data_IF_431045645723
#
_entry.id   IF_431045645723
#
_cell.length_a   1.000
_cell.length_b   1.000
_cell.length_c   1.000
_cell.angle_alpha   90.00
_cell.angle_beta   90.00
_cell.angle_gamma   90.00
#
_symmetry.space_group_name_H-M   'P 1'
#
loop_
_entity.id
_entity.type
_entity.pdbx_description
1 polymer ?
#
# COMPACT_ATOMS: atom_id res chain seq x y z
N UNK A 1 -3.78 13.64 21.17
CA UNK A 1 -5.16 13.14 20.42
C UNK A 1 -5.35 12.60 19.53
N UNK A 2 -4.68 12.72 18.02
CA UNK A 2 -4.77 11.84 17.13
C UNK A 2 -4.36 10.46 17.10
N UNK A 3 -2.86 10.50 18.00
CA UNK A 3 -2.79 8.98 18.62
C UNK A 3 -3.73 8.25 19.67
N UNK A 4 -4.28 9.12 20.63
CA UNK A 4 -5.14 8.66 21.39
C UNK A 4 -6.53 7.60 20.71
N UNK A 5 -7.18 8.85 19.58
CA UNK A 5 -8.28 7.84 19.13
C UNK A 5 -7.72 7.03 18.27
N UNK A 6 -6.93 6.41 18.07
CA UNK A 6 -6.71 5.53 17.27
C UNK A 6 -6.02 3.93 18.41
N UNK A 7 -5.56 4.45 19.62
CA UNK A 7 -5.15 3.53 20.71
C UNK A 7 -6.41 3.21 21.28
N UNK A 8 -7.25 3.84 21.29
CA UNK A 8 -8.97 3.17 21.34
C UNK A 8 -9.65 2.40 20.79
N UNK A 9 -9.31 2.45 19.47
CA UNK A 9 -9.93 1.00 18.93
C UNK A 9 -8.94 -0.11 18.62
N UNK A 10 -7.81 -0.11 19.08
CA UNK A 10 -6.74 -0.94 19.06
C UNK A 10 -6.92 -2.45 19.24
N UNK A 11 -7.88 -2.66 19.56
CA UNK A 11 -8.06 -4.28 19.39
C UNK A 11 -8.91 -4.78 18.03
N UNK A 12 -9.37 -3.94 18.02
CA UNK A 12 -10.47 -3.95 16.42
C UNK A 12 -9.53 -3.77 15.41
N UNK A 13 -8.69 -2.85 14.66
CA UNK A 13 -7.76 -2.98 14.02
C UNK A 13 -7.05 -4.06 13.45
N UNK A 14 -6.89 -4.81 14.37
CA UNK A 14 -6.52 -6.36 14.35
C UNK A 14 -7.53 -7.21 13.71
N UNK A 15 -8.51 -7.11 14.01
CA UNK A 15 -9.34 -8.10 13.88
C UNK A 15 -10.74 -7.71 12.24
N UNK A 16 -10.40 -6.57 11.75
CA UNK A 16 -11.05 -6.57 10.30
C UNK A 16 -10.46 -6.33 8.88
N UNK A 17 -9.15 -7.47 9.23
CA UNK A 17 -8.28 -7.51 8.16
C UNK A 17 -8.87 -7.84 6.67
N UNK A 18 -8.97 -6.89 5.89
CA UNK A 18 -9.04 -8.08 4.69
C UNK A 18 -9.60 -6.42 3.72
N UNK A 19 -8.54 -5.88 3.06
CA UNK A 19 -8.16 -4.90 2.67
C UNK A 19 -8.17 -3.69 3.55
N UNK A 20 -7.08 -3.33 3.97
CA UNK A 20 -7.02 -1.79 4.37
C UNK A 20 -6.29 -1.57 3.01
N UNK A 21 -6.80 -0.52 2.36
CA UNK A 21 -6.12 0.58 1.56
C UNK A 21 -5.80 1.72 2.09
N UNK A 22 -4.82 2.28 2.25
CA UNK A 22 -4.40 3.62 1.89
C UNK A 22 -4.94 4.69 2.70
N UNK A 23 -3.16 5.38 3.00
CA UNK A 23 -2.84 6.71 4.08
C UNK A 23 -2.65 7.59 3.02
N UNK A 24 -4.07 8.79 2.63
CA UNK A 24 -3.85 9.98 1.88
C UNK A 24 -4.62 11.17 2.80
N UNK A 25 -4.42 12.22 2.75
CA UNK A 25 -4.64 13.63 2.08
C UNK A 25 -3.22 14.61 2.03
N UNK A 26 -3.22 15.08 0.94
CA UNK A 26 -2.59 16.46 0.95
C UNK A 26 -2.61 17.57 1.39
N UNK A 27 -1.60 17.59 2.24
CA UNK A 27 -0.95 19.35 2.32
C UNK A 27 0.25 19.33 2.93
N UNK A 28 1.73 19.21 2.89
CA UNK A 28 2.43 20.16 3.60
C UNK A 28 2.84 21.40 3.55
N UNK A 29 1.94 21.77 4.89
CA UNK A 29 2.58 23.00 5.40
C UNK A 29 1.52 23.56 6.53
N UNK A 30 0.52 22.37 6.91
CA UNK A 30 -0.22 22.91 7.76
C UNK A 30 -1.45 21.98 8.80
N UNK A 31 -1.43 20.91 8.09
CA UNK A 31 -2.06 19.79 8.94
C UNK A 31 -3.86 19.28 8.12
N UNK A 32 -3.71 18.40 7.69
CA UNK A 32 -4.23 17.37 7.85
C UNK A 32 -4.00 16.40 7.55
N UNK A 33 -3.67 14.86 8.06
CA UNK A 33 -3.67 13.65 8.04
C UNK A 33 -4.79 13.00 8.22
N UNK A 34 -5.51 12.35 6.98
CA UNK A 34 -6.75 11.87 6.67
C UNK A 34 -5.94 10.00 6.35
N UNK A 35 -6.68 9.02 6.89
CA UNK A 35 -6.58 8.00 6.23
C UNK A 35 -8.14 7.16 5.31
N UNK A 36 -7.61 6.92 4.13
CA UNK A 36 -8.27 6.42 2.96
C UNK A 36 -8.75 5.17 3.52
N UNK A 37 -9.81 4.16 3.16
CA UNK A 37 -10.10 2.70 3.62
C UNK A 37 -11.23 2.44 2.40
N UNK A 38 -10.07 1.51 1.15
CA UNK A 38 -11.12 1.17 0.43
C UNK A 38 -11.77 -0.30 0.66
N UNK A 39 -12.46 -0.10 0.88
CA UNK A 39 -13.19 -1.75 1.40
C UNK A 39 -14.87 -1.47 1.37
N UNK A 40 -15.16 -2.84 0.70
CA UNK A 40 -16.75 -2.92 0.71
C UNK A 40 -17.47 -2.55 2.42
N UNK A 41 -18.90 -2.35 2.18
CA UNK A 41 -19.67 -1.79 3.27
C UNK A 41 -19.97 -3.39 4.36
N UNK A 42 -18.98 -3.19 5.59
CA UNK A 42 -19.10 -4.07 6.34
C UNK A 42 -18.80 -3.73 7.75
N UNK A 43 -18.18 -4.61 8.90
CA UNK A 43 -17.22 -4.26 9.89
C UNK A 43 -16.63 -3.21 10.18
N UNK A 44 -16.18 -2.84 9.20
CA UNK A 44 -15.27 -1.18 9.10
C UNK A 44 -16.04 -0.17 9.40
N UNK A 45 -17.49 -0.48 8.57
CA UNK A 45 -17.89 1.17 8.42
C UNK A 45 -18.48 0.98 10.27
N UNK A 46 -18.70 0.22 10.95
CA UNK A 46 -19.51 0.65 11.71
C UNK A 46 -18.53 0.80 13.28
N UNK A 47 -17.16 0.28 12.72
CA UNK A 47 -16.11 1.29 13.61
C UNK A 47 -15.22 2.00 13.16
N UNK A 48 -15.36 2.33 12.43
CA UNK A 48 -14.41 3.88 11.55
C UNK A 48 -15.47 4.84 11.07
N UNK A 49 -16.83 4.44 10.98
CA UNK A 49 -17.32 5.45 10.63
C UNK A 49 -17.99 6.50 10.88
N UNK A 50 -17.41 6.63 11.98
CA UNK A 50 -17.47 8.52 12.52
C UNK A 50 -16.26 9.30 12.68
N UNK A 51 -15.44 8.30 12.46
CA UNK A 51 -14.28 9.23 12.42
C UNK A 51 -13.70 10.18 11.34
N UNK A 52 -13.34 11.63 11.89
CA UNK A 52 -13.42 12.66 10.93
C UNK A 52 -11.94 12.78 9.88
N UNK A 53 -11.36 11.69 10.27
CA UNK A 53 -10.17 11.59 9.93
C UNK A 53 -10.11 10.03 8.77
N UNK A 54 -10.81 9.51 9.21
CA UNK A 54 -10.81 8.00 8.30
C UNK A 54 -12.41 8.40 7.32
N UNK A 55 -11.65 8.24 5.89
CA UNK A 55 -12.30 7.92 4.50
C UNK A 55 -12.84 6.88 4.43
N UNK A 56 -13.79 6.09 4.55
CA UNK A 56 -14.34 5.24 3.84
C UNK A 56 -14.94 5.27 2.52
N UNK A 57 -14.53 4.59 2.00
CA UNK A 57 -15.28 4.72 0.57
C UNK A 57 -15.53 3.10 0.04
N UNK A 58 -16.21 2.84 -1.37
CA UNK A 58 -16.59 1.73 -2.18
C UNK A 58 -15.11 1.61 -2.56
N UNK A 59 -15.29 0.36 -3.27
CA UNK A 59 -14.17 0.16 -4.41
C UNK A 59 -14.21 0.99 -5.55
N UNK A 60 -12.88 1.54 -5.81
CA UNK A 60 -12.88 2.06 -6.93
C UNK A 60 -12.49 1.53 -8.09
N UNK A 61 -12.44 1.92 -9.73
CA UNK A 61 -12.29 1.57 -10.35
C UNK A 61 -10.44 1.52 -10.35
N UNK A 62 -9.82 1.12 -11.35
CA UNK A 62 -7.86 0.63 -11.89
C UNK A 62 -7.54 1.93 -11.73
N UNK A 63 -7.99 3.14 -12.55
CA UNK A 63 -7.30 4.39 -12.99
C UNK A 63 -7.67 5.42 -11.70
N UNK A 64 -8.72 5.37 -11.17
CA UNK A 64 -9.05 6.26 -9.74
C UNK A 64 -8.23 5.10 -8.38
N UNK A 65 -8.02 3.94 -8.48
CA UNK A 65 -7.38 3.27 -7.65
C UNK A 65 -5.73 3.85 -7.78
N UNK A 66 -5.29 3.90 -8.90
CA UNK A 66 -3.38 3.91 -8.75
C UNK A 66 -3.74 5.53 -8.66
N UNK A 67 -4.70 6.60 -9.21
CA UNK A 67 -4.05 7.58 -9.03
C UNK A 67 -4.57 8.21 -7.53
N UNK A 68 -5.17 7.20 -6.48
CA UNK A 68 -5.22 7.77 -4.72
C UNK A 68 -3.89 6.93 -4.39
N UNK A 69 -3.21 6.04 -5.29
CA UNK A 69 -1.92 5.08 -4.20
C UNK A 69 -0.86 6.29 -5.11
N UNK A 70 -1.06 6.97 -5.96
CA UNK A 70 0.40 8.37 -6.27
C UNK A 70 0.11 9.42 -5.74
N UNK A 71 -0.93 9.56 -5.13
CA UNK A 71 -0.99 10.71 -3.77
C UNK A 71 -0.82 10.50 -2.49
N UNK A 72 -0.85 9.28 -2.64
CA UNK A 72 -0.57 9.13 -0.28
C UNK A 72 1.20 8.98 -0.44
N UNK A 73 1.52 8.98 0.91
CA UNK A 73 2.38 8.96 1.75
C UNK A 73 2.84 7.70 2.03
N UNK A 74 2.16 7.04 2.62
CA UNK A 74 2.28 5.41 2.68
C UNK A 74 1.24 4.85 2.59
N UNK A 75 1.85 3.09 2.19
CA UNK A 75 0.50 2.49 1.65
C UNK A 75 0.55 1.37 2.93
N UNK A 76 -0.62 1.36 3.68
CA UNK A 76 -1.01 -0.03 4.28
C UNK A 76 -1.92 -1.00 3.66
N UNK A 77 -1.49 -2.37 3.56
CA UNK A 77 -1.65 -3.79 2.51
C UNK A 77 -1.45 -4.86 2.57
N UNK A 78 -2.66 -5.73 2.52
CA UNK A 78 -2.38 -7.19 2.31
C UNK A 78 -2.37 -7.69 1.32
N UNK A 79 -3.02 -7.00 -0.20
CA UNK A 79 -3.05 -7.01 -0.96
C UNK A 79 -1.45 -7.55 -1.86
N UNK A 80 -1.38 -8.44 -2.21
CA UNK A 80 -0.22 -8.67 -3.08
C UNK A 80 0.09 -8.17 -4.25
N UNK A 81 -1.26 -8.03 -5.36
CA UNK A 81 -1.01 -6.76 -6.48
C UNK A 81 -0.15 -5.09 -5.82
N UNK A 82 -0.96 -5.15 -5.30
CA UNK A 82 -0.50 -3.25 -4.18
C UNK A 82 0.83 -3.66 -4.59
N UNK A 83 1.41 -4.87 -3.34
CA UNK A 83 3.05 -5.11 -3.26
C UNK A 83 3.77 -4.52 -4.73
N UNK A 84 3.33 -5.02 -5.40
CA UNK A 84 4.32 -5.36 -7.13
C UNK A 84 3.79 -4.13 -7.74
N UNK A 85 2.88 -3.09 -7.61
CA UNK A 85 2.67 -2.19 -8.29
C UNK A 85 2.93 -0.49 -7.21
N UNK A 86 3.05 -0.77 -6.19
CA UNK A 86 3.28 0.77 -5.35
C UNK A 86 4.66 0.87 -5.25
N UNK A 87 5.24 0.66 -5.64
CA UNK A 87 6.93 0.31 -5.66
C UNK A 87 7.41 1.40 -6.75
N UNK A 88 6.76 0.82 -8.03
CA UNK A 88 6.93 1.86 -9.53
C UNK A 88 6.40 3.25 -8.81
N UNK A 89 5.36 3.60 -8.38
CA UNK A 89 5.37 4.56 -8.03
C UNK A 89 5.74 5.63 -6.69
N UNK A 90 6.99 4.97 -6.10
CA UNK A 90 8.22 5.17 -4.89
C UNK A 90 7.06 5.38 -3.90
N UNK A 91 6.29 4.37 -3.91
CA UNK A 91 5.57 3.98 -2.22
C UNK A 91 6.29 3.33 -1.29
N UNK A 92 6.08 3.67 0.07
CA UNK A 92 7.03 2.88 0.40
C UNK A 92 4.99 1.39 1.00
N UNK A 93 5.39 0.01 0.78
CA UNK A 93 4.01 -0.65 1.47
C UNK A 93 4.70 -1.25 2.53
N UNK A 94 3.87 -0.81 3.35
CA UNK A 94 3.49 -2.16 5.05
C UNK A 94 2.72 -2.63 4.55
N UNK A 95 2.97 -4.17 4.76
CA UNK A 95 2.17 -5.33 4.82
C UNK A 95 1.69 -5.98 6.09
N UNK A 96 0.66 -6.14 6.33
CA UNK A 96 -0.65 -6.30 6.96
C UNK A 96 -0.16 -7.71 7.13
N UNK A 97 0.62 -8.52 6.58
CA UNK A 97 0.94 -9.90 6.78
C UNK A 97 1.72 -10.68 7.29
N UNK A 98 2.01 -11.33 8.30
CA UNK A 98 3.20 -12.19 9.38
C UNK A 98 4.62 -12.56 7.66
N UNK A 99 3.32 -12.87 7.11
CA UNK A 99 4.58 -13.43 5.33
C UNK A 99 4.35 -13.15 4.46
N UNK A 100 4.95 -13.16 3.40
CA UNK A 100 4.78 -12.45 1.80
C UNK A 100 5.62 -13.32 1.01
N UNK A 101 4.68 -13.47 -0.23
CA UNK A 101 5.21 -14.22 -1.39
C UNK A 101 6.18 -13.45 -2.32
N UNK A 102 6.54 -12.07 -1.66
CA UNK A 102 7.29 -11.15 -2.64
C UNK A 102 8.17 -10.92 -1.70
N UNK A 103 9.35 -11.23 -1.05
CA UNK A 103 10.56 -11.17 -0.78
C UNK A 103 11.24 -10.48 -1.33
N UNK A 104 11.72 -10.12 -2.73
CA UNK A 104 12.26 -9.04 -3.06
C UNK A 104 12.03 -8.00 -3.22
N UNK A 105 10.85 -7.58 -2.43
CA UNK A 105 10.48 -6.16 -2.37
C UNK A 105 10.62 -5.84 -0.77
N UNK A 106 10.90 -6.79 0.02
CA UNK A 106 11.06 -6.40 1.15
C UNK A 106 12.99 -6.37 1.04
N UNK A 107 13.60 -7.18 0.14
CA UNK A 107 15.00 -7.14 0.64
C UNK A 107 15.76 -5.89 -0.25
N UNK A 108 14.88 -5.19 -1.22
CA UNK A 108 15.10 -4.41 -1.67
C UNK A 108 14.31 -2.79 -1.06
N UNK A 109 13.81 -2.83 0.28
CA UNK A 109 13.43 -1.77 1.04
C UNK A 109 12.62 -1.22 1.06
N UNK A 110 11.64 -1.31 -0.42
CA UNK A 110 10.49 -1.08 -0.70
C UNK A 110 8.91 -1.41 -0.01
N UNK A 111 9.15 -2.32 0.55
CA UNK A 111 8.02 -3.07 1.46
C UNK A 111 8.37 -3.67 2.75
N UNK A 112 7.79 -3.83 3.64
CA UNK A 112 8.23 -3.98 5.24
C UNK A 112 6.64 -4.56 5.61
N UNK A 113 7.39 -5.88 6.15
CA UNK A 113 6.07 -6.62 7.02
C UNK A 113 5.79 -6.15 8.36
N UNK A 114 4.26 -5.57 8.48
CA UNK A 114 3.92 -5.29 9.92
C UNK A 114 3.24 -6.10 10.64
N UNK A 115 3.11 -7.55 9.81
CA UNK A 115 1.96 -8.00 10.50
C UNK A 115 0.56 -7.50 10.61
N UNK A 116 -0.37 -7.92 11.91
CA UNK A 116 -1.44 -7.76 12.53
C UNK A 116 -1.46 -7.43 13.67
N UNK A 117 -0.29 -6.78 14.40
CA UNK A 117 -0.17 -6.26 15.68
C UNK A 117 -0.01 -4.87 15.52
N UNK A 118 -1.10 -4.22 16.02
CA UNK A 118 -1.31 -2.65 15.87
C UNK A 118 -0.09 -1.87 16.23
N UNK A 119 0.97 -2.31 17.40
CA UNK A 119 1.84 -1.29 17.91
C UNK A 119 2.92 -1.30 16.50
N UNK A 120 3.17 -2.43 16.01
CA UNK A 120 3.92 -2.63 14.86
C UNK A 120 3.73 -2.04 13.75
N UNK A 121 2.59 -2.17 13.22
CA UNK A 121 1.99 -1.06 12.07
C UNK A 121 1.89 0.83 12.49
N UNK A 122 1.25 0.90 13.73
CA UNK A 122 1.86 2.03 14.28
C UNK A 122 3.26 2.97 13.78
N UNK A 123 3.82 2.20 14.93
CA UNK A 123 6.15 2.08 14.26
C UNK A 123 6.30 2.73 13.07
N UNK A 124 5.52 1.29 12.53
CA UNK A 124 5.92 1.06 10.79
C UNK A 124 5.66 2.35 9.81
N UNK A 125 4.41 2.90 10.52
CA UNK A 125 3.79 3.87 9.62
C UNK A 125 4.72 5.54 10.03
N UNK A 126 4.89 5.24 11.37
CA UNK A 126 5.69 6.73 11.68
C UNK A 126 6.93 6.71 11.17
N UNK A 127 7.52 5.76 11.02
CA UNK A 127 8.48 5.23 10.32
C UNK A 127 8.92 5.29 8.91
N UNK A 128 7.65 5.10 7.97
CA UNK A 128 7.67 5.38 6.60
C UNK A 128 7.56 6.83 6.39
N UNK A 129 6.85 7.35 7.19
CA UNK A 129 6.55 8.63 7.01
C UNK A 129 7.66 9.96 7.53
N UNK A 130 8.31 9.81 8.46
CA UNK A 130 9.82 10.13 8.64
C UNK A 130 10.74 9.55 8.00
N UNK A 131 11.08 8.56 7.11
CA UNK A 131 12.08 8.33 5.99
C UNK A 131 11.34 7.76 4.98
N UNK A 132 10.90 8.64 3.91
CA UNK A 132 9.90 8.76 2.82
C UNK A 132 10.91 7.46 2.26
N UNK A 133 10.82 6.49 1.10
CA UNK A 133 11.61 5.70 0.45
C UNK A 133 12.41 6.57 -0.54
N UNK A 134 13.60 6.03 -1.11
CA UNK A 134 14.76 6.90 -1.53
C UNK A 134 14.14 7.13 -2.85
N UNK A 135 14.01 8.28 -3.74
CA UNK A 135 13.94 8.47 -5.11
C UNK A 135 14.35 7.55 -6.14
N UNK A 136 13.46 6.53 -6.52
CA UNK A 136 14.60 5.97 -7.39
C UNK A 136 14.58 4.59 -7.15
N UNK A 137 14.00 3.95 -5.87
CA UNK A 137 14.22 2.33 -5.27
C UNK A 137 13.34 1.82 -6.63
N UNK A 138 14.59 1.03 -7.06
CA UNK A 138 14.10 0.20 -8.19
C UNK A 138 12.71 -0.98 -7.77
N UNK A 139 11.84 -0.93 -8.26
CA UNK A 139 10.83 -1.91 -8.03
C UNK A 139 11.35 -2.82 -8.81
N UNK A 140 11.23 -4.45 -7.89
CA UNK A 140 12.02 -5.48 -8.19
C UNK A 140 11.43 -6.19 -9.38
N UNK A 141 9.74 -6.17 -9.55
CA UNK A 141 8.80 -6.74 -10.07
C UNK A 141 9.18 -6.13 -11.84
N UNK A 142 9.87 -5.20 -11.99
CA UNK A 142 10.09 -4.71 -13.20
C UNK A 142 10.18 -3.12 -13.63
N UNK A 143 10.83 -2.96 -14.67
CA UNK A 143 10.74 -1.42 -15.23
C UNK A 143 9.87 -0.93 -16.17
N UNK A 144 8.37 -1.98 -15.99
CA UNK A 144 7.61 -1.70 -17.33
C UNK A 144 8.04 -2.04 -18.80
N UNK A 145 8.80 -2.73 -19.04
CA UNK A 145 9.26 -3.14 -20.55
C UNK A 145 9.06 -4.32 -20.76
N UNK A 146 8.48 -5.21 -19.75
CA UNK A 146 8.03 -7.01 -19.92
C UNK A 146 7.47 -7.09 -20.70
N UNK A 147 6.20 -6.73 -21.52
CA UNK A 147 5.19 -7.06 -22.75
C UNK A 147 6.33 -7.14 -24.01
N UNK A 148 7.14 -5.70 -24.44
CA UNK A 148 8.15 -5.29 -25.14
C UNK A 148 9.10 -6.62 -25.26
N UNK A 149 9.54 -6.95 -24.17
CA UNK A 149 11.10 -8.31 -24.10
C UNK A 149 10.15 -9.63 -24.41
N UNK A 150 9.00 -9.82 -24.09
CA UNK A 150 8.20 -11.02 -24.45
C UNK A 150 8.02 -11.14 -25.87
N UNK A 151 7.63 -10.28 -26.42
CA UNK A 151 6.85 -10.09 -28.21
C UNK A 151 8.65 -10.05 -28.41
N UNK A 152 9.40 -9.67 -28.21
CA UNK A 152 10.60 -9.61 -28.97
C UNK A 152 11.50 -11.10 -28.73
N UNK A 153 11.23 -11.54 -27.45
CA UNK A 153 11.80 -13.08 -27.29
C UNK A 153 10.79 -14.26 -28.22
N UNK A 154 9.51 -13.51 -27.94
CA UNK A 154 8.62 -14.46 -29.06
C UNK A 154 9.00 -14.65 -31.09
N UNK A 155 9.37 -13.60 -30.87
CA UNK A 155 9.63 -12.87 -32.69
C UNK A 155 11.24 -13.93 -32.91
N UNK A 156 12.44 -13.96 -32.12
CA UNK A 156 13.05 -14.44 -32.52
C UNK A 156 13.15 -15.88 -31.78
N UNK A 157 12.25 -16.44 -31.50
CA UNK A 157 12.23 -17.85 -30.81
C UNK A 157 11.82 -17.90 -32.73
N UNK A 158 10.33 -18.02 -33.28
CA UNK A 158 10.51 -18.03 -34.21
C UNK A 158 10.89 -17.78 -35.62
N UNK A 159 11.73 -17.31 -35.28
CA UNK A 159 12.89 -17.14 -36.75
C UNK A 159 13.80 -18.23 -36.49
N UNK A 160 13.99 -19.00 -35.43
CA UNK A 160 14.96 -19.68 -34.99
C UNK A 160 14.32 -21.00 -35.44
N UNK A 161 13.36 -21.37 -35.62
CA UNK A 161 12.38 -22.61 -35.98
C UNK A 161 11.89 -22.13 -37.88
N UNK A 162 12.38 -21.73 -38.43
CA UNK A 162 12.54 -21.23 -39.83
C UNK A 162 13.65 -21.57 -40.17
#
# INVERSE_FOLDING_TARGET
MVLEALLDRRALLAQTVDGIVDVAPVETDGRRQDVVVIKRKGQVHELLGGSSRVHLIEPVDYESFVYLMDRCQVILTDSGGVQEEAPSLGKTVLVMRDVTERPEAVEAGVSYLVGTNPNRIVSGVLDALIRPPRSGADNPYGDGQASRRIVQGLLDAADHLR
#
